data_IF_916917546189
#
_entry.id   IF_916917546189
#
_cell.length_a   1.000
_cell.length_b   1.000
_cell.length_c   1.000
_cell.angle_alpha   90.00
_cell.angle_beta   90.00
_cell.angle_gamma   90.00
#
_symmetry.space_group_name_H-M   'P 1'
#
loop_
_entity.id
_entity.type
_entity.pdbx_description
1 polymer ?
#
# COMPACT_ATOMS: atom_id res chain seq x y z
N UNK A 1 -50.05 28.22 -8.98
CA UNK A 1 -48.96 26.72 -8.35
C UNK A 1 -47.86 27.68 -8.76
N UNK A 2 -46.65 27.71 -7.66
CA UNK A 2 -45.35 28.49 -7.54
C UNK A 2 -44.72 27.46 -8.54
N UNK A 3 -43.60 28.12 -9.10
CA UNK A 3 -42.29 26.98 -10.21
C UNK A 3 -41.66 27.37 -9.37
N UNK A 4 -40.46 26.55 -8.99
CA UNK A 4 -39.11 27.56 -8.12
C UNK A 4 -37.63 26.56 -9.57
N UNK A 5 -37.20 27.61 -9.58
CA UNK A 5 -35.88 27.05 -10.39
C UNK A 5 -35.03 27.02 -9.89
N UNK A 6 -34.57 25.60 -10.37
CA UNK A 6 -33.27 24.83 -9.92
C UNK A 6 -31.60 25.67 -10.25
N UNK A 7 -30.57 25.54 -10.22
CA UNK A 7 -29.32 26.14 -10.21
C UNK A 7 -28.84 25.47 -11.15
N UNK A 8 -29.41 24.54 -11.47
CA UNK A 8 -29.00 23.35 -13.12
C UNK A 8 -30.11 23.81 -13.78
N UNK A 9 -30.95 24.86 -13.60
CA UNK A 9 -31.83 25.27 -14.78
C UNK A 9 -33.27 24.59 -14.43
N UNK A 10 -33.66 23.54 -13.62
CA UNK A 10 -34.64 22.85 -14.09
C UNK A 10 -36.21 23.14 -13.28
N UNK A 11 -37.43 23.24 -13.99
CA UNK A 11 -38.38 23.62 -13.06
C UNK A 11 -38.94 22.83 -12.29
N UNK A 12 -39.12 23.44 -11.25
CA UNK A 12 -39.36 22.49 -9.67
C UNK A 12 -41.05 23.08 -9.24
N UNK A 13 -41.67 22.52 -8.72
CA UNK A 13 -42.85 22.48 -8.27
C UNK A 13 -43.15 22.71 -6.32
N UNK A 14 -42.09 21.96 -6.29
CA UNK A 14 -41.31 21.83 -4.76
C UNK A 14 -40.67 22.98 -4.17
N UNK A 15 -40.90 23.97 -3.07
CA UNK A 15 -40.42 25.16 -2.59
C UNK A 15 -38.45 25.02 -1.81
N UNK A 16 -38.86 23.50 -1.29
CA UNK A 16 -37.34 22.71 -0.45
C UNK A 16 -36.32 22.42 -0.92
N UNK A 17 -37.21 21.37 -2.29
CA UNK A 17 -36.27 20.33 -3.06
C UNK A 17 -36.50 20.62 -4.76
N UNK A 18 -35.38 19.86 -5.45
CA UNK A 18 -35.86 20.12 -6.95
C UNK A 18 -36.68 18.53 -7.83
N UNK A 19 -37.69 18.65 -8.08
CA UNK A 19 -38.24 17.41 -8.53
C UNK A 19 -37.74 16.56 -9.11
N UNK A 20 -36.77 17.31 -10.14
CA UNK A 20 -36.40 16.29 -11.09
C UNK A 20 -35.21 15.93 -10.99
N UNK A 21 -33.90 17.00 -9.87
CA UNK A 21 -32.49 16.07 -9.58
C UNK A 21 -32.23 16.00 -8.16
N UNK A 22 -33.39 16.36 -7.14
CA UNK A 22 -33.25 16.46 -6.05
C UNK A 22 -32.50 17.25 -5.29
N UNK A 23 -31.80 17.82 -5.91
CA UNK A 23 -31.53 19.70 -5.38
C UNK A 23 -32.09 20.14 -4.34
N UNK A 24 -31.38 20.56 -3.20
CA UNK A 24 -31.79 21.86 -2.30
C UNK A 24 -32.42 23.04 -3.07
N UNK A 25 -33.14 23.05 -2.94
CA UNK A 25 -33.53 24.61 -3.26
C UNK A 25 -33.57 25.72 -2.12
N UNK A 26 -32.52 26.69 -2.37
CA UNK A 26 -32.83 27.66 -0.83
C UNK A 26 -33.03 28.79 -1.09
N UNK A 27 -34.19 29.18 -0.34
CA UNK A 27 -34.76 30.54 -0.80
C UNK A 27 -33.48 31.43 -0.19
N UNK A 28 -33.24 32.53 -1.65
CA UNK A 28 -32.26 33.69 -1.05
C UNK A 28 -33.30 34.74 -1.08
N UNK A 29 -33.10 36.11 -0.23
CA UNK A 29 -32.19 36.78 -0.52
C UNK A 29 -31.23 37.19 0.40
N UNK A 30 -29.60 37.43 -0.56
CA UNK A 30 -28.89 38.08 -0.31
C UNK A 30 -27.47 38.24 -0.80
N UNK A 31 -27.48 38.93 -2.05
CA UNK A 31 -26.00 39.23 -2.61
C UNK A 31 -25.07 39.60 -1.47
N UNK A 32 -24.15 38.98 -1.46
CA UNK A 32 -22.87 39.91 -1.03
C UNK A 32 -21.49 39.95 -2.05
N UNK A 33 -21.66 40.58 -2.46
CA UNK A 33 -20.52 41.13 -3.22
C UNK A 33 -19.72 40.27 -3.80
N UNK A 34 -19.18 39.80 -5.00
CA UNK A 34 -17.69 39.59 -5.28
C UNK A 34 -16.59 40.62 -5.50
N UNK A 35 -15.49 40.36 -4.46
CA UNK A 35 -14.23 41.36 -4.45
C UNK A 35 -13.64 40.62 -5.19
N UNK A 36 -13.04 40.63 -6.34
CA UNK A 36 -12.03 40.25 -7.06
C UNK A 36 -10.95 39.30 -6.12
N UNK A 37 -11.37 38.44 -5.82
CA UNK A 37 -9.87 37.75 -5.13
C UNK A 37 -9.10 37.36 -5.85
N UNK A 38 -7.70 37.98 -5.74
CA UNK A 38 -6.72 37.73 -6.33
C UNK A 38 -6.56 36.10 -6.96
N UNK A 39 -5.77 35.89 -7.89
CA UNK A 39 -5.61 34.56 -8.27
C UNK A 39 -4.93 33.95 -7.38
N UNK A 40 -5.30 32.59 -6.29
CA UNK A 40 -4.86 32.16 -5.71
C UNK A 40 -3.76 31.21 -6.52
N UNK A 41 -2.41 31.14 -6.34
CA UNK A 41 -1.57 29.97 -6.91
C UNK A 41 -2.18 28.95 -7.23
N UNK A 42 -2.57 28.18 -8.79
CA UNK A 42 -2.61 26.61 -8.46
C UNK A 42 -1.34 26.57 -8.69
N UNK A 43 -0.64 25.99 -7.24
CA UNK A 43 -0.13 25.17 -7.12
C UNK A 43 -0.43 23.99 -7.87
N UNK A 44 0.67 23.61 -8.99
CA UNK A 44 0.43 22.33 -9.58
C UNK A 44 0.39 20.99 -8.77
N UNK A 45 -0.97 20.44 -8.12
CA UNK A 45 -0.54 19.51 -7.27
C UNK A 45 -0.71 18.59 -8.23
N UNK A 46 0.27 17.89 -8.31
CA UNK A 46 0.69 16.75 -9.06
C UNK A 46 0.03 15.39 -9.01
N UNK A 47 -0.05 14.43 -9.59
CA UNK A 47 -0.65 13.05 -9.74
C UNK A 47 -0.18 12.36 -8.17
N UNK A 48 -0.89 11.66 -7.23
CA UNK A 48 -1.03 10.79 -6.62
C UNK A 48 0.47 9.65 -7.10
N UNK A 49 1.51 9.64 -6.70
CA UNK A 49 2.72 9.06 -6.79
C UNK A 49 2.55 7.42 -7.07
N UNK A 50 1.62 6.81 -6.20
CA UNK A 50 0.99 5.65 -5.57
C UNK A 50 0.00 4.67 -6.89
N UNK A 51 -0.77 5.81 -7.17
CA UNK A 51 -1.78 5.28 -8.54
C UNK A 51 -2.01 6.52 -9.61
N UNK A 52 -1.39 7.24 -9.76
CA UNK A 52 -1.51 8.43 -10.72
C UNK A 52 -3.04 9.19 -10.52
N UNK A 53 -4.06 9.19 -9.67
CA UNK A 53 -4.65 9.81 -9.66
C UNK A 53 -4.75 11.09 -9.48
N UNK A 54 -4.97 12.56 -9.78
CA UNK A 54 -4.65 13.92 -9.42
C UNK A 54 -5.71 14.41 -8.38
N UNK A 55 -4.50 14.52 -7.84
CA UNK A 55 -4.77 15.19 -6.66
C UNK A 55 -5.44 16.58 -6.26
N UNK A 56 -6.61 16.25 -5.22
CA UNK A 56 -7.81 17.31 -5.02
C UNK A 56 -6.78 18.54 -3.92
N UNK A 57 -7.14 19.69 -4.63
CA UNK A 57 -6.51 20.92 -3.51
C UNK A 57 -6.78 20.62 -2.12
N UNK A 58 -5.81 20.61 -1.47
CA UNK A 58 -5.98 20.50 0.14
C UNK A 58 -6.20 18.93 0.71
N UNK A 59 -5.84 17.87 -0.06
CA UNK A 59 -6.22 16.64 0.31
C UNK A 59 -4.81 16.34 0.93
N UNK A 60 -5.35 15.73 2.31
CA UNK A 60 -3.98 15.49 2.97
C UNK A 60 -3.44 13.76 2.49
N UNK A 61 -4.68 13.05 2.13
CA UNK A 61 -4.57 11.04 1.84
C UNK A 61 -5.38 11.24 0.33
N UNK A 62 -4.79 10.22 -0.33
CA UNK A 62 -5.27 9.81 -1.83
C UNK A 62 -6.47 9.57 -1.11
N UNK A 63 -7.62 9.67 -1.97
CA UNK A 63 -8.44 8.88 -1.95
C UNK A 63 -9.29 7.75 -2.62
N UNK A 64 -8.29 7.21 -3.62
CA UNK A 64 -8.01 5.94 -4.08
C UNK A 64 -7.36 5.24 -3.91
N UNK A 65 -5.94 5.25 -3.26
CA UNK A 65 -5.18 4.25 -2.66
C UNK A 65 -4.77 4.86 -0.79
N UNK A 66 -5.04 6.07 -0.49
CA UNK A 66 -5.15 6.56 0.71
C UNK A 66 -3.30 7.02 1.26
N UNK A 67 -2.52 6.82 -0.09
CA UNK A 67 -1.34 7.46 0.18
C UNK A 67 -1.22 8.93 1.12
N UNK A 68 -0.74 9.47 2.17
CA UNK A 68 -0.35 10.28 2.79
C UNK A 68 0.55 11.06 2.12
N UNK A 69 -0.14 12.26 1.19
CA UNK A 69 0.67 13.05 1.30
C UNK A 69 1.42 14.31 1.45
N UNK A 70 1.24 14.34 3.01
CA UNK A 70 1.95 14.65 4.11
C UNK A 70 3.17 14.37 4.61
N UNK A 71 3.46 13.05 4.30
CA UNK A 71 4.43 12.59 4.63
C UNK A 71 6.01 12.55 3.57
N UNK A 72 5.25 12.72 2.29
CA UNK A 72 6.36 13.16 1.14
C UNK A 72 7.00 14.85 1.72
N UNK A 73 6.57 15.71 2.09
CA UNK A 73 6.77 16.95 2.34
C UNK A 73 7.78 17.25 3.07
N UNK A 74 7.86 16.27 4.41
CA UNK A 74 9.04 16.03 5.37
C UNK A 74 10.08 15.81 5.08
N UNK A 75 10.85 15.10 3.99
CA UNK A 75 11.49 14.52 3.24
C UNK A 75 12.59 15.64 2.64
N UNK A 76 11.62 17.48 2.54
CA UNK A 76 12.85 18.01 1.87
C UNK A 76 13.24 19.20 2.41
N UNK A 77 13.23 19.12 3.84
CA UNK A 77 13.95 19.93 4.63
C UNK A 77 15.04 19.06 5.61
N UNK A 78 15.50 18.88 4.75
CA UNK A 78 16.94 19.15 5.46
C UNK A 78 18.12 19.11 4.61
N UNK A 79 18.69 20.44 4.72
CA UNK A 79 19.87 20.62 4.31
C UNK A 79 20.96 20.49 4.54
N UNK A 80 22.31 19.78 3.70
CA UNK A 80 23.60 19.52 4.33
C UNK A 80 24.41 21.01 5.03
N UNK A 81 24.63 20.57 6.19
CA UNK A 81 25.14 21.50 7.16
C UNK A 81 26.74 21.73 6.41
N UNK A 82 27.85 22.95 5.83
CA UNK A 82 28.58 22.38 5.36
C UNK A 82 30.07 22.40 5.84
N UNK A 83 31.08 21.45 5.92
CA UNK A 83 32.13 21.55 6.81
C UNK A 83 32.87 22.69 7.48
N UNK A 84 33.03 22.52 8.84
CA UNK A 84 34.62 23.57 8.72
C UNK A 84 36.13 22.79 8.24
N UNK A 85 36.58 23.85 7.92
CA UNK A 85 38.05 23.58 7.45
C UNK A 85 38.91 23.33 8.24
N UNK A 86 39.89 22.28 8.55
CA UNK A 86 41.42 22.18 9.10
C UNK A 86 42.17 23.33 9.94
N UNK A 87 42.44 22.54 11.07
CA UNK A 87 44.18 22.95 11.29
C UNK A 87 44.69 22.00 12.75
N UNK A 88 45.86 22.06 12.38
CA UNK A 88 46.85 20.71 11.68
C UNK A 88 47.49 20.41 13.27
N UNK A 89 48.02 18.86 13.10
CA UNK A 89 48.21 17.85 13.84
C UNK A 89 48.86 18.07 15.08
N UNK A 90 49.40 17.25 16.09
CA UNK A 90 50.71 16.39 15.95
C UNK A 90 50.30 14.76 16.29
N UNK A 91 51.17 13.72 15.76
CA UNK A 91 50.81 12.16 15.87
C UNK A 91 51.08 12.05 17.24
N UNK A 92 50.09 10.77 17.85
CA UNK A 92 50.57 10.19 19.15
C UNK A 92 50.17 8.44 18.28
N UNK A 93 50.92 7.67 18.55
CA UNK A 93 50.89 5.97 18.16
C UNK A 93 49.70 5.70 18.15
N UNK A 94 49.34 4.88 16.75
CA UNK A 94 48.12 3.93 16.24
C UNK A 94 48.39 2.60 17.82
N UNK A 95 47.28 2.01 18.01
CA UNK A 95 47.17 0.65 18.29
C UNK A 95 45.87 0.12 16.96
N UNK A 96 46.58 -1.27 16.49
CA UNK A 96 46.03 -1.45 15.32
C UNK A 96 44.26 -2.24 15.94
N UNK A 97 43.15 -1.61 14.81
CA UNK A 97 41.74 -2.27 15.05
C UNK A 97 41.92 -3.59 14.65
N UNK A 98 41.49 -4.61 15.29
CA UNK A 98 40.48 -5.59 14.78
C UNK A 98 40.16 -5.36 13.63
N UNK A 99 40.94 -6.58 12.11
CA UNK A 99 39.94 -6.89 11.25
C UNK A 99 39.21 -7.66 11.41
N UNK A 100 37.48 -6.70 11.39
CA UNK A 100 36.41 -7.58 10.48
C UNK A 100 36.44 -8.01 9.66
N UNK A 101 37.12 -9.53 9.99
CA UNK A 101 36.66 -9.63 7.89
C UNK A 101 34.98 -9.88 7.35
N UNK A 102 35.53 -9.12 6.02
CA UNK A 102 34.27 -9.01 5.08
C UNK A 102 34.29 -10.80 4.63
N UNK A 103 33.46 -11.63 5.07
CA UNK A 103 33.00 -12.66 4.72
C UNK A 103 33.18 -12.57 3.23
N UNK A 104 33.73 -13.33 2.43
CA UNK A 104 33.01 -13.26 1.10
C UNK A 104 31.86 -14.10 0.48
N UNK A 105 30.68 -13.27 -0.18
CA UNK A 105 29.57 -13.43 -0.61
C UNK A 105 30.00 -14.95 -1.52
N UNK A 106 30.01 -15.90 -0.98
CA UNK A 106 30.26 -17.50 -1.65
C UNK A 106 29.16 -17.20 -2.68
N UNK A 107 29.27 -17.40 -3.75
CA UNK A 107 27.98 -17.86 -4.61
C UNK A 107 27.73 -19.35 -4.33
N UNK A 108 26.52 -19.31 -3.63
CA UNK A 108 26.42 -20.80 -3.50
C UNK A 108 25.63 -21.13 -4.81
N UNK A 109 26.77 -21.45 -5.76
CA UNK A 109 26.07 -22.78 -6.61
C UNK A 109 25.63 -24.10 -6.01
N UNK A 110 24.44 -24.36 -5.84
CA UNK A 110 24.01 -26.09 -5.35
C UNK A 110 22.96 -25.88 -4.94
N UNK A 111 21.79 -25.51 -5.69
CA UNK A 111 20.66 -26.12 -5.81
C UNK A 111 19.62 -25.52 -7.20
N UNK A 112 19.31 -26.47 -7.83
CA UNK A 112 18.36 -26.05 -8.94
C UNK A 112 17.07 -24.89 -8.56
N UNK A 113 17.27 -23.25 -9.41
CA UNK A 113 16.13 -22.22 -8.47
C UNK A 113 15.12 -22.52 -10.08
N UNK A 114 15.30 -23.91 -9.83
CA UNK A 114 13.68 -24.51 -11.09
C UNK A 114 12.51 -25.15 -10.12
N UNK A 115 12.94 -24.94 -8.61
CA UNK A 115 11.71 -25.62 -8.14
C UNK A 115 10.52 -25.13 -8.46
N UNK A 116 9.22 -26.08 -8.87
CA UNK A 116 7.87 -25.50 -8.67
C UNK A 116 7.69 -25.35 -7.19
N UNK A 117 7.81 -24.24 -6.90
CA UNK A 117 7.31 -23.42 -5.69
C UNK A 117 5.50 -23.43 -5.35
N UNK A 118 5.05 -23.96 -4.49
CA UNK A 118 3.83 -23.85 -4.44
C UNK A 118 3.55 -22.73 -2.89
N UNK A 119 2.31 -22.08 -3.23
CA UNK A 119 1.72 -21.57 -1.49
C UNK A 119 0.74 -22.13 -1.29
N UNK A 120 1.01 -22.68 -0.35
CA UNK A 120 -0.15 -23.46 0.67
C UNK A 120 -0.98 -21.91 1.77
N UNK A 121 -1.84 -22.18 1.53
CA UNK A 121 -2.56 -21.00 2.17
C UNK A 121 -4.12 -21.52 3.16
N UNK A 122 -3.60 -21.01 4.74
CA UNK A 122 -4.28 -21.98 5.39
C UNK A 122 -4.57 -20.75 6.37
N UNK A 123 -5.93 -20.45 7.11
CA UNK A 123 -6.46 -19.54 7.97
C UNK A 123 -6.13 -20.23 9.25
N UNK A 124 -5.20 -19.28 10.10
CA UNK A 124 -5.31 -19.87 11.58
C UNK A 124 -5.71 -19.16 12.56
N UNK A 125 -6.32 -19.45 13.18
CA UNK A 125 -7.21 -19.07 14.40
C UNK A 125 -6.33 -18.72 15.49
N UNK A 126 -5.00 -19.41 15.76
CA UNK A 126 -4.67 -19.12 17.14
C UNK A 126 -3.52 -17.84 16.34
N UNK A 127 -3.58 -17.41 15.51
CA UNK A 127 -2.95 -15.73 15.16
C UNK A 127 -2.82 -14.51 15.70
N UNK A 128 -4.39 -15.22 16.64
CA UNK A 128 -4.97 -14.06 17.31
C UNK A 128 -5.71 -14.51 18.39
N UNK A 129 -5.15 -14.11 20.07
CA UNK A 129 -6.00 -14.68 20.84
C UNK A 129 -7.24 -14.15 21.44
N UNK A 130 -7.19 -12.24 20.97
CA UNK A 130 -8.36 -11.90 21.27
C UNK A 130 -8.97 -10.85 19.94
N UNK A 131 -9.62 -11.94 19.19
CA UNK A 131 -10.05 -10.29 17.80
C UNK A 131 -11.40 -9.75 18.23
N UNK A 132 -11.28 -8.61 17.48
CA UNK A 132 -12.42 -8.06 17.60
C UNK A 132 -13.15 -8.55 16.66
N UNK A 133 -14.79 -8.48 17.51
CA UNK A 133 -15.84 -8.62 16.41
C UNK A 133 -15.99 -8.52 15.01
N UNK A 134 -15.66 -6.99 14.84
CA UNK A 134 -15.50 -6.60 13.71
C UNK A 134 -14.56 -7.12 12.85
N UNK A 135 -13.79 -7.93 12.91
CA UNK A 135 -13.15 -8.27 11.75
C UNK A 135 -12.71 -10.39 11.96
N UNK A 136 -14.30 -10.47 11.72
CA UNK A 136 -13.98 -12.14 12.14
C UNK A 136 -13.19 -13.21 11.13
N UNK A 137 -12.97 -14.37 11.75
CA UNK A 137 -12.16 -15.44 11.17
C UNK A 137 -13.10 -15.66 9.79
N UNK A 138 -12.49 -16.16 8.91
CA UNK A 138 -13.37 -16.75 7.95
C UNK A 138 -13.52 -18.09 8.29
N UNK A 139 -14.51 -18.43 8.34
CA UNK A 139 -14.90 -19.74 8.67
C UNK A 139 -15.28 -20.72 7.76
N UNK A 140 -14.76 -21.64 7.49
CA UNK A 140 -15.06 -22.98 6.57
C UNK A 140 -14.40 -22.99 5.66
N UNK A 141 -13.18 -21.90 5.85
CA UNK A 141 -12.20 -22.28 4.60
C UNK A 141 -10.76 -23.00 4.54
N UNK A 142 -11.02 -24.16 3.36
CA UNK A 142 -9.95 -25.00 3.38
C UNK A 142 -8.59 -24.55 3.33
N UNK A 143 -7.49 -25.77 3.89
CA UNK A 143 -6.04 -25.62 3.69
C UNK A 143 -6.23 -25.69 1.44
N UNK A 144 -5.51 -24.30 1.06
CA UNK A 144 -5.62 -24.40 -0.36
C UNK A 144 -4.07 -24.14 -0.78
N UNK A 145 -3.57 -25.24 -2.42
CA UNK A 145 -2.22 -24.72 -2.43
C UNK A 145 -2.27 -24.55 -3.96
N UNK A 146 -1.72 -23.66 -4.33
CA UNK A 146 -1.30 -22.91 -5.67
C UNK A 146 0.19 -22.70 -5.97
N UNK A 147 0.44 -23.34 -7.42
CA UNK A 147 1.76 -23.29 -7.82
C UNK A 147 1.99 -21.90 -8.20
N UNK A 148 3.01 -21.34 -7.64
CA UNK A 148 3.83 -19.96 -7.97
C UNK A 148 4.18 -20.38 -9.40
N UNK A 149 4.17 -20.35 -10.44
CA UNK A 149 4.35 -20.88 -12.11
C UNK A 149 3.69 -19.21 -12.77
N UNK A 150 3.15 -18.18 -12.44
CA UNK A 150 3.25 -17.10 -13.28
C UNK A 150 4.66 -16.17 -12.88
N UNK A 151 4.64 -15.18 -14.10
CA UNK A 151 5.55 -14.49 -13.78
C UNK A 151 5.62 -12.97 -12.55
N UNK A 152 4.14 -13.07 -11.93
CA UNK A 152 3.70 -11.88 -11.06
C UNK A 152 2.49 -12.71 -10.49
N UNK A 153 2.64 -13.04 -9.46
CA UNK A 153 0.86 -13.23 -8.74
C UNK A 153 0.17 -12.23 -7.79
N UNK A 154 -0.40 -11.32 -7.77
CA UNK A 154 -0.81 -10.50 -6.68
C UNK A 154 -1.43 -11.84 -5.70
N UNK A 155 -1.37 -11.75 -4.84
CA UNK A 155 -1.97 -12.28 -3.37
C UNK A 155 -2.94 -11.01 -2.87
N UNK A 156 -4.31 -11.46 -2.39
CA UNK A 156 -5.12 -10.68 -1.60
C UNK A 156 -6.61 -10.60 -1.81
N UNK A 157 -7.57 -9.60 -1.21
CA UNK A 157 -8.64 -10.41 -1.03
C UNK A 157 -9.41 -9.62 -1.88
N UNK A 158 -10.60 -10.91 -2.33
CA UNK A 158 -11.28 -10.36 -3.67
C UNK A 158 -12.31 -9.37 -3.69
N UNK A 159 -12.10 -8.12 -4.55
CA UNK A 159 -13.24 -7.23 -4.17
C UNK A 159 -14.03 -6.63 -5.62
N UNK A 160 -14.47 -7.17 -5.68
CA UNK A 160 -16.12 -7.19 -6.99
C UNK A 160 -16.31 -5.59 -7.48
N UNK A 161 -16.45 -5.26 -6.31
CA UNK A 161 -16.61 -3.64 -6.81
C UNK A 161 -15.81 -2.49 -7.03
N UNK A 162 -14.61 -3.60 -6.76
CA UNK A 162 -13.15 -2.70 -6.98
C UNK A 162 -12.52 -3.14 -8.59
N UNK A 163 -13.03 -4.18 -9.03
CA UNK A 163 -12.41 -4.55 -9.93
C UNK A 163 -11.32 -5.06 -9.96
N UNK A 164 -10.90 -5.87 -7.93
CA UNK A 164 -9.77 -6.46 -7.90
C UNK A 164 -9.47 -7.69 -7.76
N UNK A 165 -9.05 -8.56 -8.99
CA UNK A 165 -8.58 -9.71 -9.13
C UNK A 165 -7.54 -10.33 -9.11
N UNK A 166 -6.82 -10.34 -7.75
CA UNK A 166 -5.96 -11.16 -6.93
C UNK A 166 -6.41 -12.43 -7.33
N UNK A 167 -4.91 -12.85 -8.37
CA UNK A 167 -4.47 -14.69 -9.31
C UNK A 167 -4.72 -15.33 -7.46
N UNK A 168 -4.46 -15.16 -6.48
CA UNK A 168 -4.99 -15.87 -5.46
C UNK A 168 -5.31 -15.18 -4.55
N UNK A 169 -6.94 -15.30 -4.20
CA UNK A 169 -7.76 -14.58 -3.35
C UNK A 169 -7.56 -15.16 -1.98
N UNK A 170 -7.68 -14.34 -0.90
CA UNK A 170 -7.36 -14.31 0.43
C UNK A 170 -8.60 -14.24 0.70
N UNK A 171 -8.99 -15.05 1.69
CA UNK A 171 -10.40 -14.91 2.69
C UNK A 171 -10.76 -13.84 3.87
N UNK A 172 -9.22 -13.99 4.31
CA UNK A 172 -9.24 -12.88 5.80
C UNK A 172 -9.58 -11.58 5.40
N UNK A 173 -10.63 -11.19 5.70
CA UNK A 173 -11.28 -9.82 6.01
C UNK A 173 -10.46 -8.74 6.00
N UNK A 174 -9.27 -8.77 6.90
CA UNK A 174 -8.26 -8.14 7.44
C UNK A 174 -7.10 -7.79 6.19
N UNK A 175 -7.27 -8.59 4.95
CA UNK A 175 -6.03 -8.46 4.19
C UNK A 175 -6.82 -7.83 3.01
N UNK A 176 -5.96 -6.52 2.68
CA UNK A 176 -5.95 -5.66 1.17
C UNK A 176 -6.19 -6.50 0.12
N UNK A 177 -7.24 -5.60 -0.88
CA UNK A 177 -7.72 -6.12 -1.96
C UNK A 177 -6.17 -6.60 -3.05
N UNK A 178 -5.19 -5.56 -3.15
CA UNK A 178 -3.90 -5.75 -3.42
C UNK A 178 -2.92 -5.90 -2.44
N UNK A 179 -2.73 -7.41 -2.07
CA UNK A 179 -1.86 -6.65 -0.57
C UNK A 179 -0.53 -7.30 -1.19
N UNK A 180 -0.09 -8.34 -1.41
CA UNK A 180 1.35 -8.84 -1.30
C UNK A 180 1.18 -9.38 -3.43
N UNK A 181 2.70 -9.42 -3.96
CA UNK A 181 2.98 -9.89 -4.88
C UNK A 181 3.81 -11.01 -4.84
N UNK A 182 4.21 -11.80 -5.78
CA UNK A 182 5.15 -12.72 -6.12
C UNK A 182 5.73 -12.39 -7.25
N UNK A 183 7.10 -12.07 -7.30
CA UNK A 183 7.93 -11.64 -8.92
C UNK A 183 8.63 -12.91 -9.06
N UNK A 184 8.68 -13.53 -10.34
CA UNK A 184 9.39 -14.82 -10.60
C UNK A 184 10.86 -13.44 -11.25
N UNK A 185 12.23 -13.58 -10.81
CA UNK A 185 13.40 -13.26 -11.42
C UNK A 185 13.78 -13.91 -12.89
N UNK A 186 14.56 -13.25 -13.45
CA UNK A 186 14.98 -13.72 -14.80
C UNK A 186 15.82 -14.80 -14.48
N UNK A 187 16.33 -15.32 -13.60
CA UNK A 187 17.32 -16.03 -12.82
C UNK A 187 16.53 -17.76 -12.34
N UNK A 188 15.04 -16.82 -12.35
CA UNK A 188 13.99 -18.09 -12.05
C UNK A 188 13.86 -18.16 -10.63
N UNK A 189 14.31 -17.13 -9.83
CA UNK A 189 14.45 -17.20 -8.51
C UNK A 189 12.69 -16.10 -8.13
N UNK A 190 12.53 -16.55 -6.86
CA UNK A 190 11.03 -15.99 -6.40
C UNK A 190 11.80 -14.77 -5.73
N UNK A 191 10.88 -13.46 -5.76
CA UNK A 191 10.91 -12.14 -4.70
C UNK A 191 9.54 -12.50 -4.43
N UNK A 192 9.30 -11.63 -2.68
CA UNK A 192 7.73 -11.06 -2.51
C UNK A 192 8.15 -9.25 -1.90
N UNK A 193 6.57 -8.42 -2.49
CA UNK A 193 7.04 -7.24 -2.11
C UNK A 193 5.22 -6.69 -1.64
N UNK A 194 5.39 -6.27 -0.52
CA UNK A 194 4.38 -6.17 -0.12
C UNK A 194 3.66 -4.57 -0.53
N UNK A 195 2.56 -4.29 -1.10
CA UNK A 195 2.37 -3.71 -2.39
C UNK A 195 1.67 -2.13 -1.54
N UNK A 196 1.86 -1.85 -0.38
CA UNK A 196 1.43 -0.70 0.34
C UNK A 196 0.12 -1.26 1.14
N UNK A 197 0.05 -2.54 1.55
CA UNK A 197 -0.43 -3.03 3.02
C UNK A 197 -1.50 -2.76 4.09
N UNK A 198 -2.89 -2.16 4.14
CA UNK A 198 -2.97 -1.65 5.47
C UNK A 198 -2.58 -2.52 6.76
N UNK A 199 -2.23 -3.45 7.00
CA UNK A 199 -2.01 -4.98 8.11
C UNK A 199 -0.52 -4.75 8.09
N UNK A 200 0.11 -4.96 7.13
CA UNK A 200 1.53 -4.96 6.41
C UNK A 200 1.65 -6.99 6.18
N UNK A 201 2.50 -6.94 5.73
CA UNK A 201 2.92 -8.26 5.35
C UNK A 201 4.07 -8.76 6.51
N UNK A 202 4.25 -9.94 7.25
CA UNK A 202 5.59 -10.16 7.73
C UNK A 202 6.04 -12.06 6.82
N UNK A 203 7.44 -11.72 7.11
CA UNK A 203 7.88 -12.96 6.07
C UNK A 203 9.05 -13.59 7.49
N UNK A 204 8.77 -15.06 8.13
CA UNK A 204 10.01 -15.64 8.87
C UNK A 204 9.28 -15.15 10.34
N UNK A 205 7.85 -13.97 10.42
CA UNK A 205 8.07 -13.49 11.34
C UNK A 205 8.43 -11.63 11.65
N UNK A 206 9.28 -11.76 10.24
CA UNK A 206 10.15 -10.82 10.04
C UNK A 206 9.49 -9.47 9.50
N UNK A 207 8.87 -8.18 9.59
CA UNK A 207 8.10 -7.15 9.20
C UNK A 207 8.00 -6.93 8.11
N UNK A 208 8.03 -7.47 6.54
CA UNK A 208 8.51 -6.57 5.41
C UNK A 208 8.40 -4.92 5.32
N UNK A 209 9.38 -4.26 4.55
CA UNK A 209 9.08 -3.01 4.46
C UNK A 209 8.61 -3.31 2.58
N UNK A 210 7.44 -2.17 2.71
CA UNK A 210 6.28 -2.48 1.73
C UNK A 210 7.20 -1.69 0.38
N UNK A 211 7.12 -2.10 -0.80
CA UNK A 211 7.84 -1.96 -2.19
C UNK A 211 8.82 -2.76 -2.46
N UNK A 212 9.63 -2.81 -1.29
CA UNK A 212 10.74 -3.67 -1.63
C UNK A 212 10.74 -5.31 -1.91
N UNK A 213 11.42 -5.33 -2.39
CA UNK A 213 11.59 -6.98 -3.23
C UNK A 213 12.39 -7.98 -1.53
N UNK A 214 12.10 -8.77 -1.62
CA UNK A 214 12.51 -9.60 -0.34
C UNK A 214 12.56 -10.73 -1.33
N UNK A 215 13.71 -11.79 -0.75
CA UNK A 215 14.28 -13.44 -1.75
C UNK A 215 13.46 -13.93 -0.82
N UNK A 216 12.47 -15.09 -1.58
CA UNK A 216 11.92 -16.33 -1.13
C UNK A 216 12.33 -17.16 -1.46
N UNK A 217 11.98 -18.70 -0.56
CA UNK A 217 12.29 -19.84 -0.60
C UNK A 217 11.57 -20.77 -0.32
N UNK A 218 11.91 -21.90 -0.66
CA UNK A 218 11.18 -23.51 0.00
C UNK A 218 11.50 -23.46 1.10
N UNK A 219 10.33 -23.29 1.79
CA UNK A 219 10.41 -23.28 3.45
C UNK A 219 9.88 -21.67 3.85
N UNK A 220 9.82 -21.16 3.42
CA UNK A 220 9.81 -19.55 4.07
C UNK A 220 7.82 -19.55 4.80
N UNK A 221 8.07 -18.78 5.51
CA UNK A 221 6.48 -19.04 6.15
C UNK A 221 6.19 -17.06 5.74
N UNK A 222 5.10 -16.87 5.16
CA UNK A 222 4.16 -15.68 5.15
C UNK A 222 2.90 -15.81 5.99
N UNK A 223 2.83 -13.98 6.91
CA UNK A 223 1.53 -14.19 7.00
C UNK A 223 1.16 -12.69 6.87
N UNK A 224 0.05 -12.59 6.74
CA UNK A 224 -0.81 -11.47 6.00
C UNK A 224 -2.42 -11.19 6.79
N UNK A 225 -2.67 -10.11 6.54
CA UNK A 225 -4.06 -9.60 7.43
C UNK A 225 -4.14 -10.56 8.98
N UNK A 226 -4.75 -10.91 9.81
CA UNK A 226 -5.06 -11.17 10.82
C UNK A 226 -4.88 -12.70 11.07
N UNK A 227 -5.12 -13.78 9.96
CA UNK A 227 -5.40 -14.66 9.72
C UNK A 227 -5.05 -15.76 8.89
N UNK A 228 -3.85 -14.88 8.01
CA UNK A 228 -3.67 -15.79 6.93
C UNK A 228 -2.25 -16.03 6.87
N UNK A 229 -1.85 -17.53 6.55
CA UNK A 229 -0.71 -17.87 6.90
C UNK A 229 -0.35 -18.88 5.33
N UNK A 230 0.94 -18.54 4.79
CA UNK A 230 1.37 -18.76 3.64
C UNK A 230 2.43 -20.02 3.90
N UNK A 231 2.36 -21.29 4.18
CA UNK A 231 3.96 -21.80 3.56
C UNK A 231 4.17 -21.92 2.36
N UNK A 232 5.47 -21.87 1.87
CA UNK A 232 5.95 -21.74 0.65
C UNK A 232 7.04 -23.48 0.59
N UNK A 233 5.96 -24.24 -0.43
CA UNK A 233 7.08 -25.80 -0.61
C UNK A 233 6.99 -25.55 -1.58
N UNK A 234 8.44 -26.47 -1.85
CA UNK A 234 9.23 -27.00 -3.63
C UNK A 234 8.24 -28.28 -3.44
N UNK A 235 7.89 -28.67 -4.43
CA UNK A 235 7.12 -29.84 -5.18
C UNK A 235 7.70 -30.68 -6.11
#
# INVERSE_FOLDING_TARGET
MAIYTCPKGHPSSDPDYCSECGLRLQPGPSTVASAPGAPVPQADLGSCPDCGTPRLAGARFCEVCRHDFSASSAAAAAAPLPPPASESAPAVAAPTPPQIASVPLAPNTGKAWSENLWAIIRCDRSMVTAPDAAVPFPEGEPDRAFPLDLDEMLLGRRNARRDVHPEIAIADPSVSGRHLKICRQTDGSRTIVDVGSSNGTKLNGAALQAGVETPLKAGDQIELGMWTRILIEAR
#
